data_IF_875468378580
#
_entry.id   IF_875468378580
#
_cell.length_a   1.000
_cell.length_b   1.000
_cell.length_c   1.000
_cell.angle_alpha   90.00
_cell.angle_beta   90.00
_cell.angle_gamma   90.00
#
_symmetry.space_group_name_H-M   'P 1'
#
loop_
_entity.id
_entity.type
_entity.pdbx_description
1 polymer ?
#
# COMPACT_ATOMS: atom_id res chain seq x y z
N UNK A 1 17.29 -5.64 17.92
CA UNK A 1 18.03 -5.08 18.38
C UNK A 1 18.98 -4.56 17.23
N UNK A 2 19.98 -5.45 16.83
CA UNK A 2 21.09 -4.81 15.59
C UNK A 2 20.94 -4.54 14.54
N UNK A 3 19.61 -5.42 14.03
CA UNK A 3 19.12 -4.71 12.30
C UNK A 3 18.77 -3.31 12.60
N UNK A 4 17.66 -3.07 13.58
CA UNK A 4 17.35 -2.04 14.14
C UNK A 4 18.31 -0.84 14.53
N UNK A 5 19.37 -1.17 15.36
CA UNK A 5 20.45 -0.18 14.91
C UNK A 5 21.38 0.34 13.60
N UNK A 6 21.26 -0.79 12.89
CA UNK A 6 21.74 -0.68 11.51
C UNK A 6 20.73 0.10 10.57
N UNK A 7 19.37 -0.10 11.07
CA UNK A 7 18.73 0.92 10.40
C UNK A 7 18.57 2.09 10.76
N UNK A 8 19.30 2.74 11.62
CA UNK A 8 18.97 3.91 12.62
C UNK A 8 20.19 4.44 12.08
N UNK A 9 21.48 3.61 11.63
CA UNK A 9 22.71 4.07 11.05
C UNK A 9 23.07 4.95 9.68
N UNK A 10 22.00 3.98 9.12
CA UNK A 10 21.84 4.38 7.54
C UNK A 10 21.12 5.95 7.35
N UNK A 11 22.27 7.05 6.96
CA UNK A 11 21.46 8.29 6.39
C UNK A 11 21.22 8.16 5.51
N UNK A 12 19.70 8.86 4.91
CA UNK A 12 18.83 8.53 4.08
C UNK A 12 19.80 8.78 2.96
N UNK A 13 19.50 7.18 1.85
CA UNK A 13 20.42 7.41 0.60
C UNK A 13 20.46 8.78 -0.18
N UNK A 14 21.46 9.29 0.04
CA UNK A 14 20.90 10.05 -1.40
C UNK A 14 21.30 9.41 -2.26
N UNK A 15 20.39 9.76 -3.75
CA UNK A 15 19.56 8.99 -4.63
C UNK A 15 20.94 7.96 -5.90
N UNK A 16 21.27 6.47 -5.29
CA UNK A 16 22.21 5.86 -5.80
C UNK A 16 21.70 5.68 -7.04
N UNK A 17 22.11 6.50 -8.04
CA UNK A 17 21.73 6.08 -9.75
C UNK A 17 22.40 5.14 -10.39
N UNK A 18 23.53 4.38 -9.58
CA UNK A 18 23.77 2.99 -10.04
C UNK A 18 22.84 2.25 -11.10
N UNK A 19 23.12 1.74 -12.03
CA UNK A 19 22.42 0.90 -12.79
C UNK A 19 21.55 -0.21 -12.10
N UNK A 20 22.65 -1.10 -11.17
CA UNK A 20 22.18 -1.96 -10.06
C UNK A 20 21.05 -1.93 -9.15
N UNK A 21 21.52 -0.26 -8.70
CA UNK A 21 20.42 -0.07 -7.53
C UNK A 21 19.23 0.28 -8.30
N UNK A 22 19.27 1.08 -9.57
CA UNK A 22 17.88 1.21 -10.04
C UNK A 22 17.41 0.08 -10.23
N UNK A 23 17.78 -1.44 -10.79
CA UNK A 23 17.34 -2.58 -10.94
C UNK A 23 16.73 -3.42 -9.39
N UNK A 24 17.34 -3.05 -8.48
CA UNK A 24 17.35 -4.01 -6.79
C UNK A 24 16.06 -2.63 -6.08
N UNK A 25 16.14 -1.56 -7.07
CA UNK A 25 14.96 -0.56 -6.25
C UNK A 25 13.48 -0.76 -7.17
N UNK A 26 13.35 -1.03 -8.30
CA UNK A 26 12.34 -1.75 -8.90
C UNK A 26 11.95 -3.07 -8.40
N UNK A 27 12.45 -4.04 -8.29
CA UNK A 27 12.68 -5.33 -7.67
C UNK A 27 11.64 -5.21 -6.07
N UNK A 28 12.41 -4.78 -5.25
CA UNK A 28 11.62 -4.28 -4.30
C UNK A 28 10.98 -3.66 -3.99
N UNK A 29 10.53 -2.59 -4.94
CA UNK A 29 9.16 -1.90 -4.93
C UNK A 29 7.68 -2.19 -5.48
N UNK A 30 8.69 -3.41 -6.67
CA UNK A 30 7.03 -4.00 -6.85
C UNK A 30 6.53 -5.03 -5.88
N UNK A 31 7.78 -6.06 -5.08
CA UNK A 31 7.16 -6.93 -4.46
C UNK A 31 6.87 -6.33 -3.40
N UNK A 32 6.91 -4.71 -2.42
CA UNK A 32 6.28 -4.17 -2.43
C UNK A 32 4.91 -4.12 -2.37
N UNK A 33 4.30 -4.31 -3.48
CA UNK A 33 2.87 -4.00 -3.88
C UNK A 33 2.19 -5.05 -3.76
N UNK A 34 2.89 -6.22 -3.86
CA UNK A 34 1.79 -7.25 -3.72
C UNK A 34 1.39 -7.67 -2.50
N UNK A 35 2.27 -7.33 -1.07
CA UNK A 35 1.84 -7.62 -0.12
C UNK A 35 0.68 -6.21 0.42
N UNK A 36 -0.11 -6.51 1.29
CA UNK A 36 -1.53 -5.86 1.33
C UNK A 36 -0.92 -4.93 2.54
N UNK A 37 -1.56 -3.66 2.51
CA UNK A 37 -1.12 -2.45 3.32
C UNK A 37 0.79 -2.01 3.35
N UNK A 38 1.11 -2.70 2.15
CA UNK A 38 2.80 -1.99 1.55
C UNK A 38 2.75 -1.09 0.20
N UNK A 39 3.06 -0.19 0.54
CA UNK A 39 2.66 0.85 -0.54
C UNK A 39 4.42 1.09 -1.54
N UNK A 40 4.45 0.36 -2.78
CA UNK A 40 5.89 0.25 -3.65
C UNK A 40 6.12 1.87 -3.58
N UNK A 41 5.52 2.90 -3.65
CA UNK A 41 6.13 4.16 -3.78
C UNK A 41 6.53 4.73 -2.88
N UNK A 42 6.05 4.20 -1.44
CA UNK A 42 6.83 4.52 -0.35
C UNK A 42 8.14 4.18 -0.23
N UNK A 43 8.35 2.77 -0.41
CA UNK A 43 9.53 2.18 -0.76
C UNK A 43 10.20 3.00 -1.57
N UNK A 44 10.09 3.32 -2.17
CA UNK A 44 10.95 4.16 -3.19
C UNK A 44 11.05 5.33 -2.82
N UNK A 45 10.12 6.19 -2.05
CA UNK A 45 10.98 7.73 -0.88
C UNK A 45 11.79 6.84 0.00
N UNK A 46 11.91 5.61 1.01
CA UNK A 46 12.28 4.91 1.77
C UNK A 46 13.82 4.81 1.12
N UNK A 47 14.14 4.64 -0.27
CA UNK A 47 15.11 4.04 -0.86
C UNK A 47 15.93 5.30 -1.18
N UNK A 48 15.12 6.86 -1.59
CA UNK A 48 15.88 7.73 -2.39
C UNK A 48 15.43 7.91 -3.97
N UNK A 49 15.18 7.01 -4.11
CA UNK A 49 14.55 6.54 -5.33
C UNK A 49 13.41 7.48 -6.21
N UNK A 50 12.05 7.77 -5.18
CA UNK A 50 11.00 8.28 -5.89
C UNK A 50 11.34 9.78 -6.73
N UNK A 51 12.11 10.20 -6.59
CA UNK A 51 11.90 11.98 -7.13
C UNK A 51 12.95 11.34 -8.47
N UNK A 52 14.02 10.43 -8.25
CA UNK A 52 14.77 9.94 -9.61
C UNK A 52 13.89 9.44 -10.82
N UNK A 53 13.28 8.19 -9.85
CA UNK A 53 12.33 7.87 -10.96
C UNK A 53 11.13 8.38 -11.63
N UNK A 54 10.42 9.06 -10.96
CA UNK A 54 9.34 10.13 -11.36
C UNK A 54 10.24 11.03 -12.33
N UNK A 55 10.87 11.91 -12.12
CA UNK A 55 12.02 12.57 -12.85
C UNK A 55 12.62 11.86 -14.54
N UNK A 56 12.82 10.01 -14.20
CA UNK A 56 13.15 9.67 -16.03
C UNK A 56 11.60 9.28 -15.98
N UNK A 57 10.74 9.20 -15.42
CA UNK A 57 9.47 8.91 -16.25
C UNK A 57 8.85 10.53 -16.84
N UNK A 58 8.92 11.27 -16.10
CA UNK A 58 8.55 12.74 -17.14
C UNK A 58 9.49 13.55 -17.98
N UNK A 59 10.89 12.77 -18.01
CA UNK A 59 12.05 13.20 -19.06
C UNK A 59 11.82 11.96 -20.30
N UNK A 60 10.93 11.05 -20.54
CA UNK A 60 11.15 9.77 -21.11
C UNK A 60 12.11 8.83 -20.92
N UNK A 61 13.35 9.15 -20.17
CA UNK A 61 14.24 8.26 -19.94
C UNK A 61 14.50 6.39 -20.70
N UNK A 62 14.59 6.31 -21.67
CA UNK A 62 14.39 5.24 -21.71
C UNK A 62 14.89 4.35 -20.89
N UNK A 63 16.67 4.25 -20.97
CA UNK A 63 17.45 3.13 -20.44
C UNK A 63 17.04 3.37 -19.12
N UNK A 64 16.79 4.39 -18.10
CA UNK A 64 16.78 4.02 -16.70
C UNK A 64 15.32 3.47 -16.59
N UNK A 65 13.75 3.49 -17.62
CA UNK A 65 12.95 2.89 -17.14
C UNK A 65 13.10 1.43 -17.35
N UNK A 66 13.71 1.32 -18.45
CA UNK A 66 13.88 -0.25 -18.72
C UNK A 66 15.13 -1.19 -18.23
N UNK A 67 15.54 -0.58 -16.98
CA UNK A 67 16.70 -1.12 -15.82
C UNK A 67 15.72 -1.31 -15.02
N UNK A 68 14.58 -0.26 -14.44
CA UNK A 68 13.55 -0.68 -13.39
C UNK A 68 12.61 -1.46 -13.66
N UNK A 69 12.15 -1.29 -14.83
CA UNK A 69 11.19 -2.44 -15.52
C UNK A 69 11.74 -3.75 -15.49
N UNK A 70 12.68 -3.56 -16.30
CA UNK A 70 13.08 -5.16 -15.93
C UNK A 70 13.61 -5.92 -13.98
N UNK A 71 14.18 -4.68 -13.23
CA UNK A 71 14.38 -4.88 -12.07
C UNK A 71 12.56 -5.60 -11.39
N UNK A 72 11.61 -4.78 -11.89
CA UNK A 72 9.94 -5.29 -11.69
C UNK A 72 9.67 -6.23 -12.42
N UNK A 73 10.11 -6.89 -13.11
CA UNK A 73 10.15 -7.97 -13.78
C UNK A 73 10.52 -9.22 -13.16
N UNK A 74 11.69 -9.09 -12.60
CA UNK A 74 12.45 -10.32 -12.28
C UNK A 74 11.82 -10.05 -10.85
N UNK A 75 11.97 -8.95 -9.60
CA UNK A 75 11.30 -9.19 -8.57
C UNK A 75 10.00 -9.72 -8.37
N UNK A 76 9.19 -9.27 -9.30
CA UNK A 76 7.56 -9.73 -9.11
C UNK A 76 7.66 -11.42 -9.56
N UNK A 77 8.57 -12.02 -10.39
CA UNK A 77 8.70 -13.51 -10.65
C UNK A 77 9.52 -14.32 -9.44
N UNK A 78 10.36 -13.56 -8.90
CA UNK A 78 10.96 -14.12 -8.18
C UNK A 78 10.20 -14.27 -6.53
N UNK A 79 9.19 -13.53 -6.35
CA UNK A 79 8.62 -13.13 -5.22
C UNK A 79 7.70 -13.76 -4.64
N UNK A 80 6.99 -13.84 -6.09
CA UNK A 80 5.53 -14.66 -6.28
C UNK A 80 6.15 -16.02 -6.41
N UNK A 81 7.17 -16.80 -6.68
CA UNK A 81 7.50 -17.84 -6.35
C UNK A 81 7.99 -18.04 -5.08
N UNK A 82 8.65 -17.44 -4.19
CA UNK A 82 8.65 -17.24 -2.69
C UNK A 82 7.27 -17.46 -2.15
N UNK A 83 6.55 -16.66 -2.34
CA UNK A 83 5.05 -16.37 -1.52
C UNK A 83 4.37 -17.63 -1.85
N UNK A 84 4.78 -18.32 -3.47
CA UNK A 84 3.67 -19.67 -3.23
C UNK A 84 4.35 -20.39 -2.55
N UNK A 85 5.73 -20.92 -2.75
CA UNK A 85 6.62 -21.95 -1.91
C UNK A 85 5.94 -21.43 -0.37
N UNK A 86 6.02 -20.58 0.28
CA UNK A 86 5.60 -20.22 1.50
C UNK A 86 3.82 -20.76 2.05
N UNK A 87 3.09 -20.33 1.00
CA UNK A 87 1.57 -20.66 1.34
C UNK A 87 1.24 -22.07 0.98
N UNK A 88 2.43 -22.68 0.39
CA UNK A 88 2.14 -24.46 0.09
C UNK A 88 3.09 -24.94 1.29
N UNK A 89 4.45 -24.64 2.12
CA UNK A 89 4.53 -24.99 3.16
C UNK A 89 4.81 -24.79 4.43
N UNK A 90 4.40 -23.60 4.82
CA UNK A 90 3.79 -22.31 5.80
C UNK A 90 2.39 -21.80 6.13
N UNK A 91 1.40 -22.97 5.32
CA UNK A 91 0.32 -22.16 5.14
C UNK A 91 -0.64 -21.54 5.96
N UNK A 92 -0.48 -22.34 7.06
CA UNK A 92 -1.14 -21.07 8.15
C UNK A 92 -0.58 -19.55 8.96
N UNK A 93 0.79 -20.15 9.08
CA UNK A 93 1.62 -19.02 9.20
C UNK A 93 1.70 -18.17 8.36
N UNK A 94 1.67 -17.77 6.99
CA UNK A 94 1.61 -17.35 5.76
C UNK A 94 0.62 -16.79 6.20
N UNK A 95 -0.68 -17.06 5.83
CA UNK A 95 -2.05 -16.61 6.09
C UNK A 95 -2.52 -15.41 7.28
N UNK A 96 -1.85 -16.01 8.65
CA UNK A 96 -1.92 -15.08 9.54
C UNK A 96 -1.32 -14.16 9.42
N UNK A 97 -0.16 -14.07 9.14
CA UNK A 97 0.67 -13.19 8.40
C UNK A 97 0.10 -11.64 7.04
N UNK A 98 -0.36 -12.17 6.51
CA UNK A 98 -1.30 -11.66 5.09
C UNK A 98 -2.16 -11.11 6.28
N UNK A 99 -3.07 -11.78 6.90
CA UNK A 99 -4.21 -11.43 7.74
C UNK A 99 -3.78 -9.98 8.14
N UNK A 100 -3.09 -10.50 9.41
CA UNK A 100 -2.32 -9.41 10.12
C UNK A 100 -1.91 -8.37 9.36
N UNK A 101 -1.69 -7.85 8.65
CA UNK A 101 -1.16 -7.18 7.38
C UNK A 101 -1.92 -6.09 6.94
N UNK A 102 -3.66 -6.91 6.74
CA UNK A 102 -4.69 -6.50 5.96
C UNK A 102 -5.38 -5.86 7.32
N UNK A 103 -5.30 -6.64 8.05
CA UNK A 103 -6.18 -5.91 9.18
C UNK A 103 -5.19 -4.31 10.29
N UNK A 104 -4.28 -4.70 10.13
CA UNK A 104 -3.19 -3.39 10.31
C UNK A 104 -3.63 -2.03 9.28
N UNK A 105 -3.83 -2.49 7.96
CA UNK A 105 -4.11 -1.48 7.01
C UNK A 105 -5.76 -0.93 7.23
N UNK A 106 -6.38 -1.27 7.86
CA UNK A 106 -7.65 -1.26 8.20
C UNK A 106 -7.59 0.15 8.80
N UNK A 107 -6.67 0.40 9.65
CA UNK A 107 -6.91 1.58 10.43
C UNK A 107 -6.70 3.15 9.41
N UNK A 108 -5.38 2.62 8.56
CA UNK A 108 -5.40 3.71 7.52
C UNK A 108 -6.49 3.73 6.42
N UNK A 109 -7.04 2.97 5.75
CA UNK A 109 -8.35 2.90 5.01
C UNK A 109 -10.17 3.47 5.69
N UNK A 110 -10.13 3.19 7.03
CA UNK A 110 -11.06 3.79 7.96
C UNK A 110 -11.82 5.07 7.47
N UNK A 111 -12.97 5.05 7.01
CA UNK A 111 -13.11 6.66 6.79
C UNK A 111 -13.92 7.36 7.07
N UNK A 112 -14.02 7.14 8.76
CA UNK A 112 -14.71 8.21 9.55
C UNK A 112 -13.75 8.77 10.44
N UNK A 113 -13.16 10.00 9.90
CA UNK A 113 -11.92 10.69 10.87
C UNK A 113 -12.02 12.26 10.68
N UNK A 114 -12.00 12.90 12.17
CA UNK A 114 -11.63 14.03 12.28
C UNK A 114 -10.53 14.85 12.48
N UNK A 115 -10.26 15.81 11.04
CA UNK A 115 -9.34 16.40 11.22
C UNK A 115 -9.47 17.22 12.07
N UNK A 116 -8.31 17.21 13.13
CA UNK A 116 -7.52 18.00 14.12
C UNK A 116 -7.02 19.23 13.72
N UNK A 117 -5.94 19.06 12.54
CA UNK A 117 -5.06 20.33 12.13
C UNK A 117 -5.07 20.28 10.95
N UNK A 118 -5.06 20.82 9.92
CA UNK A 118 -5.25 21.60 8.82
C UNK A 118 -3.97 22.21 8.44
N UNK A 119 -3.52 22.06 7.57
CA UNK A 119 -2.37 23.40 6.46
C UNK A 119 -3.10 23.40 5.27
N UNK A 120 -2.35 25.08 4.37
CA UNK A 120 -2.85 25.02 3.08
C UNK A 120 -1.62 24.46 2.34
N UNK A 121 -1.55 24.05 1.27
CA UNK A 121 -0.53 23.00 0.63
C UNK A 121 -0.44 24.31 -0.01
N UNK A 122 0.78 24.12 -1.14
CA UNK A 122 1.15 25.13 -2.25
C UNK A 122 0.54 25.60 -3.08
N UNK A 123 -0.57 24.96 -3.20
CA UNK A 123 -1.65 25.07 -4.32
C UNK A 123 -2.26 25.94 -3.57
N UNK A 124 -2.82 26.54 -2.40
CA UNK A 124 -3.68 26.91 -1.58
C UNK A 124 -4.90 26.17 -1.25
N UNK A 125 -4.78 24.44 -1.44
CA UNK A 125 -5.54 23.26 -0.93
C UNK A 125 -5.91 23.18 0.93
N UNK A 126 -6.99 23.15 1.59
CA UNK A 126 -6.69 22.89 2.61
C UNK A 126 -6.63 21.46 2.50
N UNK A 127 -5.53 20.94 3.14
CA UNK A 127 -5.49 19.19 3.34
C UNK A 127 -5.38 19.45 4.90
N UNK A 128 -5.87 18.02 5.88
CA UNK A 128 -5.41 17.60 7.12
C UNK A 128 -4.16 16.84 7.40
N UNK A 129 -3.46 17.95 8.40
CA UNK A 129 -1.94 17.17 8.43
C UNK A 129 -2.10 16.10 9.91
N UNK A 130 -3.22 16.21 10.68
CA UNK A 130 -3.65 15.13 11.52
C UNK A 130 -5.40 14.84 12.06
N UNK A 131 -5.35 13.45 11.79
CA UNK A 131 -6.61 12.80 11.51
C UNK A 131 -6.99 12.17 12.52
N UNK A 132 -8.15 12.15 13.54
CA UNK A 132 -8.19 11.06 14.69
C UNK A 132 -9.60 10.40 13.93
N UNK A 133 -9.47 9.01 14.13
CA UNK A 133 -10.29 8.22 13.59
C UNK A 133 -11.37 8.32 14.87
N UNK A 134 -12.47 8.04 13.90
CA UNK A 134 -13.61 8.15 15.22
C UNK A 134 -15.06 7.42 14.40
N UNK A 135 -15.88 7.07 15.10
CA UNK A 135 -17.04 6.09 15.17
C UNK A 135 -17.90 6.55 14.01
N UNK A 136 -18.62 6.19 13.03
CA UNK A 136 -19.75 6.84 12.14
C UNK A 136 -20.92 7.49 13.03
N UNK A 137 -21.04 7.28 14.36
CA UNK A 137 -22.22 8.00 14.45
C UNK A 137 -21.82 9.45 15.82
N UNK A 138 -20.61 9.41 15.69
CA UNK A 138 -19.89 10.71 16.35
C UNK A 138 -19.84 11.68 15.01
N UNK A 139 -19.11 10.93 13.53
CA UNK A 139 -18.86 11.84 12.70
C UNK A 139 -19.89 12.31 12.46
N UNK A 140 -21.23 12.44 12.37
CA UNK A 140 -22.37 12.80 11.80
C UNK A 140 -23.31 14.02 12.80
N UNK A 141 -22.40 13.92 13.93
CA UNK A 141 -22.51 14.47 14.74
C UNK A 141 -22.15 15.98 14.88
N UNK A 142 -20.91 15.74 13.99
CA UNK A 142 -19.87 17.09 13.56
C UNK A 142 -20.26 18.08 12.72
N UNK A 143 -20.77 19.34 12.88
CA UNK A 143 -21.29 20.55 12.12
C UNK A 143 -20.33 20.24 10.59
N UNK A 144 -21.20 20.37 10.02
CA UNK A 144 -20.96 20.52 8.40
C UNK A 144 -20.54 19.27 7.67
N UNK A 145 -21.37 18.12 8.30
CA UNK A 145 -21.37 16.88 7.58
C UNK A 145 -22.44 16.27 7.84
N UNK A 146 -23.14 16.69 6.70
CA UNK A 146 -24.68 16.08 7.26
C UNK A 146 -25.24 15.14 6.52
N UNK A 147 -24.07 14.31 5.45
CA UNK A 147 -24.53 13.15 4.91
C UNK A 147 -24.33 12.28 5.21
N UNK A 148 -25.42 11.00 5.58
CA UNK A 148 -25.82 10.05 6.36
C UNK A 148 -25.10 8.62 5.50
N UNK A 149 -23.78 8.27 5.24
CA UNK A 149 -23.06 7.59 4.48
C UNK A 149 -22.60 6.43 5.19
N UNK A 150 -23.47 6.19 6.54
CA UNK A 150 -23.43 4.73 7.13
C UNK A 150 -24.47 3.78 6.61
N UNK A 151 -25.78 4.21 6.28
CA UNK A 151 -26.45 3.24 5.81
C UNK A 151 -25.80 2.59 4.05
N UNK A 152 -25.45 3.39 3.17
CA UNK A 152 -24.52 3.32 1.85
C UNK A 152 -23.49 2.46 2.11
N UNK A 153 -22.57 2.51 3.25
CA UNK A 153 -21.13 1.72 3.63
C UNK A 153 -21.85 0.35 4.03
N UNK A 154 -22.71 0.50 4.80
CA UNK A 154 -23.54 -1.12 5.43
C UNK A 154 -23.96 -1.35 3.87
N UNK A 155 -25.16 -1.09 3.51
CA UNK A 155 -25.48 -1.44 1.97
C UNK A 155 -24.67 -2.42 1.14
N UNK A 156 -23.25 -1.54 1.09
CA UNK A 156 -22.06 -2.13 0.01
C UNK A 156 -20.64 -3.16 0.82
N UNK A 157 -21.08 -3.29 2.30
CA UNK A 157 -20.73 -4.34 2.94
C UNK A 157 -21.56 -5.65 2.95
N UNK A 158 -22.50 -5.46 3.04
CA UNK A 158 -23.60 -6.70 2.33
C UNK A 158 -23.41 -7.09 1.16
N UNK A 159 -23.32 -5.99 0.53
CA UNK A 159 -23.50 -6.64 -1.33
C UNK A 159 -22.11 -6.90 -1.40
N UNK A 160 -21.18 -6.45 -1.14
CA UNK A 160 -19.59 -7.36 -1.05
C UNK A 160 -19.46 -8.72 -0.51
N UNK A 161 -20.29 -8.82 0.42
CA UNK A 161 -20.36 -10.89 1.31
C UNK A 161 -21.20 -11.30 0.44
N UNK A 162 -22.32 -10.47 -0.06
CA UNK A 162 -23.21 -11.92 -0.84
C UNK A 162 -22.54 -11.82 -2.23
N UNK A 163 -21.93 -11.47 -2.48
CA UNK A 163 -21.10 -11.34 -4.00
C UNK A 163 -20.13 -12.33 -3.94
N UNK A 164 -19.57 -12.70 -2.89
CA UNK A 164 -18.48 -13.92 -2.03
C UNK A 164 -19.32 -14.88 -2.40
N UNK A 165 -20.25 -14.84 -1.47
CA UNK A 165 -21.20 -15.93 -1.57
C UNK A 165 -21.33 -16.82 -3.23
N UNK A 166 -22.10 -15.27 -3.93
CA UNK A 166 -22.21 -15.85 -5.12
C UNK A 166 -21.76 -16.94 -5.80
N UNK A 167 -20.26 -15.97 -6.04
CA UNK A 167 -18.97 -16.38 -6.96
C UNK A 167 -18.67 -18.12 -6.62
N UNK A 168 -18.56 -18.48 -4.44
CA UNK A 168 -18.45 -19.33 -4.20
C UNK A 168 -19.17 -20.48 -5.02
N UNK A 169 -20.82 -20.21 -4.59
CA UNK A 169 -21.97 -20.55 -5.15
C UNK A 169 -21.69 -21.39 -6.54
N UNK A 170 -21.59 -20.61 -7.34
CA UNK A 170 -21.31 -20.33 -8.99
C UNK A 170 -19.81 -21.50 -9.09
N UNK A 171 -18.91 -21.47 -8.24
CA UNK A 171 -17.68 -21.88 -8.21
C UNK A 171 -17.96 -23.50 -8.07
N UNK A 172 -18.92 -23.85 -6.74
CA UNK A 172 -18.82 -25.59 -5.99
C UNK A 172 -19.83 -25.71 -6.91
N UNK A 173 -20.65 -25.09 -7.76
CA UNK A 173 -21.82 -25.83 -9.34
C UNK A 173 -21.19 -26.24 -9.98
N UNK A 174 -19.66 -25.77 -10.59
CA UNK A 174 -18.77 -26.41 -11.36
C UNK A 174 -18.08 -27.59 -10.95
N UNK A 175 -18.09 -28.12 -10.01
CA UNK A 175 -16.97 -29.09 -9.44
C UNK A 175 -18.29 -30.03 -9.36
#
# INVERSE_FOLDING_TARGET
>A
IVVAYFITVISPAEANTTWLFIFISGSIAICAMILPGISGSFILVLLGMYRFILGAVGDLNVPVLLVFIAGAAVGIIAFSNVLSWLLKKFHNLTIAVLAGFMVGSLNKVWPWKEVTESFIDRHGEIRPLAERNIFPGTYESIPGNDSAWLAGAILMAIAGFALIFVMEAITKRKK
#
